data_IF_421197969079
#
_entry.id   IF_421197969079
#
_cell.length_a   1.000
_cell.length_b   1.000
_cell.length_c   1.000
_cell.angle_alpha   90.00
_cell.angle_beta   90.00
_cell.angle_gamma   90.00
#
_symmetry.space_group_name_H-M   'P 1'
#
loop_
_entity.id
_entity.type
_entity.pdbx_description
1 polymer ?
#
# COMPACT_ATOMS: atom_id res chain seq x y z
N UNK A 1 20.40 -27.97 13.80
CA UNK A 1 19.60 -27.18 13.24
C UNK A 1 18.09 -27.53 13.63
N UNK A 2 16.96 -26.64 13.52
CA UNK A 2 15.67 -26.60 13.54
C UNK A 2 15.06 -27.28 12.33
N UNK A 3 14.53 -27.92 12.72
CA UNK A 3 13.96 -28.77 11.42
C UNK A 3 12.72 -27.78 10.72
N UNK A 4 12.80 -27.76 8.99
CA UNK A 4 11.98 -26.81 8.84
C UNK A 4 10.38 -27.02 8.81
N UNK A 5 10.27 -28.24 9.13
CA UNK A 5 8.81 -29.14 10.05
C UNK A 5 7.96 -27.98 11.34
N UNK A 6 8.98 -28.24 12.02
CA UNK A 6 8.73 -27.32 13.60
C UNK A 6 8.74 -25.99 13.14
N UNK A 7 9.70 -25.23 12.11
CA UNK A 7 9.43 -23.49 11.91
C UNK A 7 8.13 -23.53 11.68
N UNK A 8 7.54 -24.56 10.85
CA UNK A 8 6.26 -24.40 10.07
C UNK A 8 5.35 -24.86 11.08
N UNK A 9 4.87 -25.48 12.28
CA UNK A 9 3.99 -25.79 12.77
C UNK A 9 4.06 -24.51 13.63
N UNK A 10 5.26 -23.70 14.20
CA UNK A 10 5.42 -22.56 14.55
C UNK A 10 5.11 -21.16 14.38
N UNK A 11 5.03 -21.30 12.87
CA UNK A 11 4.26 -20.46 12.01
C UNK A 11 2.55 -20.36 12.19
N UNK A 12 2.34 -21.86 11.87
CA UNK A 12 0.95 -22.06 12.04
C UNK A 12 0.32 -21.63 12.59
N UNK A 13 0.89 -21.97 14.08
CA UNK A 13 0.61 -21.04 15.19
C UNK A 13 0.54 -19.93 15.93
N UNK A 14 1.23 -19.46 15.07
CA UNK A 14 1.08 -17.89 15.49
C UNK A 14 0.11 -17.30 14.33
N UNK A 15 0.02 -17.89 13.20
CA UNK A 15 -1.40 -17.80 12.67
C UNK A 15 -2.89 -17.71 13.06
N UNK A 16 -2.64 -19.42 13.35
CA UNK A 16 -4.30 -19.16 14.56
C UNK A 16 -4.06 -18.36 15.52
N UNK A 17 -3.20 -18.23 16.10
CA UNK A 17 -3.08 -17.20 17.52
C UNK A 17 -3.77 -15.75 17.37
N UNK A 18 -3.01 -14.85 15.94
CA UNK A 18 -3.44 -13.74 15.86
C UNK A 18 -4.39 -13.78 14.55
N UNK A 19 -5.06 -14.95 14.09
CA UNK A 19 -5.99 -14.74 12.86
C UNK A 19 -7.47 -13.83 13.78
N UNK A 20 -7.47 -14.46 14.88
CA UNK A 20 -9.36 -13.13 14.90
C UNK A 20 -8.97 -11.60 15.45
N UNK A 21 -7.76 -11.25 15.50
CA UNK A 21 -6.75 -10.06 15.97
C UNK A 21 -6.95 -8.88 14.42
N UNK A 22 -6.71 -9.99 13.75
CA UNK A 22 -6.29 -10.12 11.64
C UNK A 22 -7.97 -9.60 11.38
N UNK A 23 -8.38 -10.96 11.69
CA UNK A 23 -10.01 -10.67 11.31
C UNK A 23 -10.51 -9.07 11.54
N UNK A 24 -10.43 -8.34 13.02
CA UNK A 24 -10.71 -7.47 13.90
C UNK A 24 -10.33 -6.54 13.12
N UNK A 25 -9.00 -6.50 12.51
CA UNK A 25 -8.62 -5.70 11.78
C UNK A 25 -9.28 -5.28 10.69
N UNK A 26 -9.35 -6.26 9.79
CA UNK A 26 -9.99 -5.82 8.42
C UNK A 26 -11.18 -5.38 8.76
N UNK A 27 -12.14 -5.75 9.50
CA UNK A 27 -13.39 -5.60 9.93
C UNK A 27 -13.35 -3.90 10.07
N UNK A 28 -12.62 -3.57 11.40
CA UNK A 28 -12.35 -2.87 11.92
C UNK A 28 -11.89 -1.21 10.04
N UNK A 29 -11.16 -1.65 9.28
CA UNK A 29 -11.05 -1.04 8.30
C UNK A 29 -11.84 -0.78 7.51
N UNK A 30 -12.58 -2.24 7.29
CA UNK A 30 -13.88 -1.74 6.56
C UNK A 30 -15.13 -1.13 6.89
N UNK A 31 -15.61 -1.04 8.49
CA UNK A 31 -15.81 0.16 8.33
C UNK A 31 -15.85 1.49 9.27
N UNK A 32 -14.40 1.44 8.81
CA UNK A 32 -13.68 2.88 8.97
C UNK A 32 -12.81 3.32 7.82
N UNK A 33 -13.19 3.33 6.84
CA UNK A 33 -12.44 3.73 5.50
C UNK A 33 -12.21 4.93 5.07
N UNK A 34 -10.50 5.14 5.39
CA UNK A 34 -9.95 6.49 5.21
C UNK A 34 -9.59 6.15 3.49
N UNK A 35 -9.69 7.13 2.94
CA UNK A 35 -9.15 7.40 1.71
C UNK A 35 -7.50 8.16 1.56
N UNK A 36 -6.63 7.91 -0.02
CA UNK A 36 -5.69 8.31 -0.15
C UNK A 36 -4.84 8.98 0.54
N UNK A 37 -3.95 9.11 1.09
CA UNK A 37 -3.08 10.60 2.02
C UNK A 37 -4.00 10.78 3.35
N UNK A 38 -4.91 9.71 3.49
CA UNK A 38 -5.77 10.29 4.84
C UNK A 38 -6.15 8.96 5.77
N UNK A 39 -5.37 7.61 5.38
CA UNK A 39 -5.31 6.86 6.26
C UNK A 39 -4.58 6.72 7.21
N UNK A 40 -4.63 7.68 8.28
CA UNK A 40 -3.89 7.67 9.24
C UNK A 40 -4.14 6.72 10.32
N UNK A 41 -5.64 6.31 10.72
CA UNK A 41 -6.05 5.69 11.66
C UNK A 41 -5.74 4.48 11.18
N UNK A 42 -5.78 4.22 9.97
CA UNK A 42 -5.84 2.44 8.96
C UNK A 42 -3.90 2.45 9.57
N UNK A 43 -3.47 3.50 8.88
CA UNK A 43 -1.66 2.96 9.16
C UNK A 43 -1.58 2.72 10.75
N UNK A 44 -1.90 3.71 11.15
CA UNK A 44 -1.61 3.33 12.87
C UNK A 44 -2.36 1.96 13.69
N UNK A 45 -3.35 1.79 13.17
CA UNK A 45 -4.01 0.08 13.16
C UNK A 45 -3.05 -1.05 13.03
N UNK A 46 -2.21 -0.93 11.70
CA UNK A 46 -1.43 -1.84 11.17
C UNK A 46 -0.33 -2.00 12.30
N UNK A 47 0.60 -0.46 12.37
CA UNK A 47 1.64 -0.48 13.27
C UNK A 47 1.08 -1.23 14.43
N UNK A 48 -0.35 -0.61 15.34
CA UNK A 48 -0.41 -1.18 16.64
C UNK A 48 -0.48 -2.98 16.19
N UNK A 49 -1.23 -3.43 15.27
CA UNK A 49 -1.23 -5.10 15.24
C UNK A 49 0.14 -5.43 14.90
N UNK A 50 1.15 -4.92 14.16
CA UNK A 50 2.71 -5.89 13.88
C UNK A 50 3.31 -5.10 15.57
N UNK A 51 2.85 -4.23 16.67
CA UNK A 51 3.86 -4.51 17.91
C UNK A 51 3.34 -5.28 18.40
N UNK A 52 2.20 -5.40 18.35
CA UNK A 52 1.19 -6.57 19.45
C UNK A 52 2.03 -7.94 18.74
N UNK A 53 2.41 -8.59 17.76
CA UNK A 53 3.66 -8.89 17.08
C UNK A 53 4.71 -9.40 17.55
N UNK A 54 5.27 -8.33 18.12
CA UNK A 54 6.56 -7.93 18.25
C UNK A 54 7.44 -7.30 17.34
N UNK A 55 7.46 -6.33 16.45
CA UNK A 55 7.61 -5.92 15.58
C UNK A 55 8.01 -4.39 16.32
N UNK A 56 9.26 -4.29 16.39
CA UNK A 56 9.55 -2.83 16.39
C UNK A 56 9.17 -1.56 14.54
N UNK A 57 8.58 -0.43 14.91
CA UNK A 57 8.20 -0.23 13.84
C UNK A 57 8.17 1.53 13.43
N UNK A 58 8.73 1.58 12.29
CA UNK A 58 9.35 3.29 12.16
C UNK A 58 7.99 3.54 11.32
N UNK A 59 7.37 4.92 11.86
CA UNK A 59 6.72 5.90 11.48
C UNK A 59 6.41 6.83 12.00
N UNK A 60 6.14 8.08 10.95
CA UNK A 60 6.40 7.75 9.76
C UNK A 60 7.48 7.76 8.76
N UNK A 61 7.23 6.93 7.45
CA UNK A 61 8.61 6.28 6.96
C UNK A 61 8.67 6.70 5.68
N UNK A 62 10.19 7.38 5.42
CA UNK A 62 10.44 8.41 4.26
C UNK A 62 9.67 9.25 3.81
N UNK A 63 9.45 9.87 4.80
CA UNK A 63 8.37 11.19 4.95
C UNK A 63 7.34 11.12 4.41
N UNK A 64 6.57 9.90 4.12
CA UNK A 64 5.31 9.83 3.74
C UNK A 64 4.50 9.56 5.46
N UNK A 65 3.66 10.55 5.70
CA UNK A 65 3.19 10.75 7.19
C UNK A 65 2.33 9.38 7.40
N UNK A 66 1.35 8.96 6.41
CA UNK A 66 0.92 7.04 6.68
C UNK A 66 1.44 6.22 6.63
N UNK A 67 3.01 6.53 5.90
CA UNK A 67 3.52 4.87 5.67
C UNK A 67 4.56 4.36 7.09
N UNK A 68 4.85 3.11 7.23
CA UNK A 68 5.53 2.65 7.95
C UNK A 68 6.86 1.95 7.56
N UNK A 69 7.67 1.40 8.47
CA UNK A 69 8.84 0.21 8.58
C UNK A 69 9.31 -0.34 9.15
N UNK A 70 9.14 -1.61 9.28
CA UNK A 70 9.70 -2.55 10.19
C UNK A 70 10.62 -3.80 9.78
N UNK A 71 12.03 -4.29 10.05
CA UNK A 71 12.80 -5.14 10.14
C UNK A 71 12.99 -5.89 10.89
N UNK A 72 13.10 -7.61 10.42
CA UNK A 72 13.46 -8.02 11.25
C UNK A 72 14.33 -9.25 10.78
N UNK A 73 14.72 -9.98 11.54
CA UNK A 73 16.01 -11.27 10.91
C UNK A 73 17.17 -10.86 10.96
N UNK A 74 17.76 -11.90 10.47
CA UNK A 74 19.39 -11.41 9.75
C UNK A 74 19.77 -10.47 8.60
N UNK A 75 20.03 -9.46 8.44
CA UNK A 75 20.36 -8.35 7.92
C UNK A 75 21.37 -8.91 6.95
N UNK A 76 22.37 -10.12 7.72
CA UNK A 76 23.04 -10.62 6.22
C UNK A 76 22.52 -11.43 5.30
N UNK A 77 21.58 -11.66 5.74
CA UNK A 77 20.84 -13.01 4.78
C UNK A 77 19.83 -12.35 3.77
N UNK A 78 19.34 -13.08 2.99
CA UNK A 78 18.25 -12.53 1.81
C UNK A 78 17.41 -11.83 2.18
N UNK A 79 17.02 -10.80 1.95
CA UNK A 79 15.58 -9.97 2.29
C UNK A 79 14.70 -9.88 1.30
N UNK A 80 13.47 -10.20 2.05
CA UNK A 80 12.34 -10.32 1.89
C UNK A 80 10.94 -9.01 2.10
N UNK A 81 10.91 -8.30 1.40
CA UNK A 81 9.86 -7.73 1.35
C UNK A 81 8.09 -7.82 1.56
N UNK A 82 7.45 -7.45 2.56
CA UNK A 82 6.12 -7.88 2.47
C UNK A 82 5.35 -5.94 2.61
N UNK A 83 4.63 -5.87 1.49
CA UNK A 83 3.78 -4.89 1.24
C UNK A 83 2.38 -4.45 2.11
N UNK A 84 2.20 -3.28 2.53
CA UNK A 84 0.68 -3.47 3.09
C UNK A 84 -0.17 -1.90 2.38
N UNK A 85 -1.00 -2.45 1.65
CA UNK A 85 -2.06 -1.67 1.20
C UNK A 85 -3.13 -1.20 2.04
N UNK A 86 -3.69 -0.01 2.27
CA UNK A 86 -4.93 0.12 3.75
C UNK A 86 -6.11 1.59 3.32
N UNK A 87 -5.94 2.03 2.08
CA UNK A 87 -6.36 3.04 1.75
C UNK A 87 -7.49 2.62 0.94
N UNK A 88 -8.95 3.60 1.23
CA UNK A 88 -10.37 3.67 0.48
C UNK A 88 -10.36 4.24 -0.51
N UNK A 89 -11.27 3.99 -1.07
CA UNK A 89 -11.49 4.59 -2.14
C UNK A 89 -13.30 6.14 -1.71
N UNK A 90 -13.26 7.19 -2.24
CA UNK A 90 -13.93 8.24 -1.84
C UNK A 90 -15.51 7.58 -2.73
N UNK A 91 -16.42 7.45 -1.28
CA UNK A 91 -17.88 6.90 -1.42
C UNK A 91 -18.13 5.51 -1.45
N UNK A 92 -16.85 4.70 -1.84
CA UNK A 92 -17.34 3.38 -1.86
C UNK A 92 -16.45 2.63 -0.70
N UNK A 93 -15.22 3.20 0.10
CA UNK A 93 -15.21 2.65 1.31
C UNK A 93 -13.87 1.66 0.98
N UNK A 94 -13.84 0.46 0.86
CA UNK A 94 -12.63 -0.47 0.73
C UNK A 94 -13.07 -1.56 -0.44
N UNK A 95 -13.52 -0.56 -1.67
CA UNK A 95 -13.61 -1.55 -2.47
C UNK A 95 -13.24 -2.34 -3.50
N UNK A 96 -11.85 -2.07 -3.18
CA UNK A 96 -11.02 -2.46 -3.66
C UNK A 96 -10.00 -3.75 -2.89
N UNK A 97 -11.06 -3.73 -1.78
CA UNK A 97 -10.52 -4.81 -0.57
C UNK A 97 -9.11 -4.66 -0.06
N UNK A 98 -8.82 -3.72 0.35
CA UNK A 98 -7.35 -2.69 1.11
C UNK A 98 -7.53 -3.48 2.29
N UNK A 99 -8.22 -3.65 2.80
CA UNK A 99 -9.28 -3.75 4.48
C UNK A 99 -8.73 -5.05 4.56
N UNK A 100 -8.71 -6.11 3.38
CA UNK A 100 -8.47 -7.87 3.53
C UNK A 100 -6.80 -7.23 3.38
N UNK A 101 -6.12 -6.87 2.16
CA UNK A 101 -4.96 -7.60 1.85
C UNK A 101 -4.02 -6.81 2.72
N UNK A 102 -4.00 -5.75 3.51
CA UNK A 102 -3.87 -5.08 4.54
C UNK A 102 -3.50 -6.06 5.77
N UNK A 103 -4.49 -6.52 5.55
CA UNK A 103 -4.56 -7.53 7.55
C UNK A 103 -3.76 -8.87 7.06
N UNK A 104 -4.26 -9.36 5.81
CA UNK A 104 -3.16 -10.75 5.61
C UNK A 104 -1.57 -10.85 5.28
N UNK A 105 -1.23 -9.31 5.08
CA UNK A 105 0.20 -9.06 5.15
C UNK A 105 0.70 -9.06 6.78
N UNK A 106 -0.28 -8.14 7.37
CA UNK A 106 -0.17 -8.40 8.76
C UNK A 106 -0.37 -9.32 9.69
N UNK A 107 -1.00 -10.41 9.10
CA UNK A 107 -1.09 -11.80 9.50
C UNK A 107 -0.01 -12.64 9.42
N UNK A 108 0.21 -12.70 8.30
CA UNK A 108 1.63 -13.09 7.97
C UNK A 108 2.90 -13.01 8.42
N UNK A 109 3.14 -11.35 8.56
CA UNK A 109 4.11 -10.86 9.79
C UNK A 109 3.95 -11.70 10.58
N UNK A 110 2.86 -11.18 11.27
CA UNK A 110 2.99 -12.15 12.84
C UNK A 110 3.28 -13.49 12.99
N UNK A 111 2.77 -14.38 12.00
CA UNK A 111 2.99 -15.48 11.67
C UNK A 111 4.52 -16.38 11.76
N UNK A 112 5.27 -15.02 11.07
CA UNK A 112 6.68 -15.26 10.79
C UNK A 112 7.27 -14.77 12.30
N UNK A 113 6.68 -13.96 12.93
CA UNK A 113 7.52 -13.24 14.21
C UNK A 113 8.23 -14.12 15.48
N UNK A 114 8.13 -15.04 15.09
CA UNK A 114 8.87 -15.97 16.11
C UNK A 114 10.01 -16.72 15.71
N UNK A 115 10.23 -16.97 14.23
CA UNK A 115 11.20 -17.94 13.63
C UNK A 115 12.25 -16.76 13.00
N UNK A 116 11.94 -15.37 12.62
CA UNK A 116 12.73 -15.05 12.20
C UNK A 116 14.31 -14.76 12.49
N UNK A 117 14.31 -14.95 13.94
CA UNK A 117 15.79 -14.99 14.78
C UNK A 117 16.55 -16.41 15.10
N UNK A 118 15.72 -17.14 13.78
CA UNK A 118 16.45 -18.58 13.66
C UNK A 118 16.50 -19.06 12.52
N UNK A 119 16.14 -18.73 11.25
CA UNK A 119 16.21 -18.30 10.06
C UNK A 119 17.14 -17.57 9.48
N UNK A 120 17.76 -17.64 8.42
CA UNK A 120 18.80 -16.87 7.50
C UNK A 120 18.35 -15.90 6.60
N UNK A 121 17.60 -14.73 6.81
CA UNK A 121 17.21 -13.42 6.31
C UNK A 121 16.81 -12.63 6.90
N UNK A 122 16.11 -11.51 6.29
CA UNK A 122 15.30 -10.52 6.99
C UNK A 122 14.60 -10.29 6.53
N UNK A 123 13.19 -10.24 7.32
CA UNK A 123 11.43 -10.07 6.85
C UNK A 123 11.58 -8.33 7.01
N UNK A 124 11.08 -7.53 5.92
CA UNK A 124 11.08 -6.22 5.57
C UNK A 124 9.42 -6.01 5.63
N UNK A 125 9.20 -4.81 6.41
CA UNK A 125 7.62 -4.36 6.47
C UNK A 125 7.51 -3.17 6.07
N UNK A 126 6.70 -2.58 4.60
CA UNK A 126 6.95 -1.75 4.04
C UNK A 126 4.98 -1.22 4.18
N UNK A 127 5.11 -0.25 4.88
CA UNK A 127 3.08 0.32 4.56
C UNK A 127 3.39 1.57 3.30
N UNK A 128 2.25 0.66 2.48
CA UNK A 128 2.19 1.30 0.69
C UNK A 128 1.03 2.03 0.61
N UNK A 129 1.17 3.28 1.56
CA UNK A 129 -0.60 3.97 1.60
C UNK A 129 -0.85 4.27 0.62
N UNK A 130 -1.88 5.07 -0.34
CA UNK A 130 -2.03 6.18 -1.39
C UNK A 130 -2.26 5.26 -2.60
N UNK A 131 -2.77 4.02 -3.07
CA UNK A 131 -2.24 3.06 -3.74
C UNK A 131 -3.33 3.33 -5.25
N UNK A 132 -4.71 4.09 -4.47
CA UNK A 132 -5.59 4.48 -5.98
C UNK A 132 -5.25 5.44 -6.53
N UNK A 133 -4.43 6.61 -5.91
CA UNK A 133 -4.06 7.64 -6.73
C UNK A 133 -2.99 8.21 -7.24
N UNK A 134 -1.73 8.25 -6.12
CA UNK A 134 -0.26 8.66 -6.79
C UNK A 134 0.14 7.57 -6.78
N UNK A 135 0.09 6.47 -5.95
CA UNK A 135 0.87 5.06 -5.84
C UNK A 135 2.34 5.71 -4.99
N UNK A 136 2.08 5.80 -3.79
CA UNK A 136 3.20 5.76 -2.96
C UNK A 136 4.46 4.83 -2.93
N UNK A 137 3.81 3.62 -3.58
CA UNK A 137 5.07 2.86 -3.83
C UNK A 137 5.88 3.49 -4.77
N UNK A 138 5.63 4.59 -5.87
CA UNK A 138 6.17 4.61 -6.94
C UNK A 138 7.53 5.49 -5.94
N UNK A 139 7.33 6.74 -5.21
CA UNK A 139 8.08 7.23 -4.24
C UNK A 139 9.01 6.66 -3.31
N UNK A 140 8.37 5.46 -3.16
CA UNK A 140 9.12 4.78 -2.38
C UNK A 140 10.45 3.83 -3.08
N UNK A 141 9.80 3.34 -4.33
CA UNK A 141 11.60 2.92 -5.07
C UNK A 141 12.06 3.74 -5.76
N UNK A 142 11.45 5.02 -5.50
CA UNK A 142 12.56 6.67 -6.11
C UNK A 142 13.16 6.59 -4.97
N UNK A 143 12.79 6.47 -3.66
CA UNK A 143 13.79 6.60 -2.81
C UNK A 143 14.74 5.05 -2.28
N UNK A 144 14.31 4.17 -2.97
CA UNK A 144 15.83 3.14 -2.64
C UNK A 144 14.91 2.19 -2.10
N UNK A 145 13.75 1.77 -1.40
CA UNK A 145 13.08 1.19 -0.68
C UNK A 145 13.40 -0.57 -0.94
N UNK A 146 13.60 -0.49 -2.80
CA UNK A 146 13.40 -2.02 -2.81
C UNK A 146 14.57 -2.35 -3.25
N UNK A 147 16.21 -1.40 -3.54
CA UNK A 147 16.79 -1.67 -4.47
C UNK A 147 18.02 -2.63 -3.84
N UNK A 148 17.66 -3.41 -2.34
CA UNK A 148 18.52 -4.50 -1.76
C UNK A 148 17.64 -5.24 -1.53
N UNK A 149 16.14 -5.31 -1.75
CA UNK A 149 15.36 -6.21 -1.64
C UNK A 149 15.64 -7.84 -2.63
N UNK A 150 15.73 -9.08 -2.03
CA UNK A 150 15.77 -10.00 -3.01
C UNK A 150 14.60 -10.88 -3.10
N UNK A 151 13.47 -9.96 -2.56
CA UNK A 151 12.16 -10.25 -3.42
C UNK A 151 11.09 -9.26 -2.50
N UNK A 152 10.22 -8.88 -3.64
CA UNK A 152 9.19 -7.89 -2.87
C UNK A 152 7.75 -8.75 -3.10
N UNK A 153 6.85 -8.75 -2.19
CA UNK A 153 5.48 -9.28 -2.23
C UNK A 153 4.26 -8.64 -1.62
N UNK A 154 3.18 -8.88 -2.00
CA UNK A 154 1.87 -8.23 -1.79
C UNK A 154 1.01 -9.46 -2.00
N UNK A 155 -0.29 -9.01 -1.20
CA UNK A 155 -1.67 -9.67 -1.60
C UNK A 155 -2.09 -9.18 -1.38
N UNK A 156 -3.44 -8.95 -2.87
CA UNK A 156 -4.23 -8.22 -3.34
C UNK A 156 -5.56 -9.08 -3.29
N UNK A 157 -6.92 -9.14 -2.72
CA UNK A 157 -7.97 -9.36 -2.73
C UNK A 157 -8.25 -9.59 -4.10
N UNK A 158 -9.14 -10.69 -4.55
CA UNK A 158 -10.02 -10.89 -5.45
C UNK A 158 -10.98 -11.41 -5.34
N UNK A 159 -12.18 -11.14 -6.08
CA UNK A 159 -13.52 -11.55 -6.16
C UNK A 159 -14.06 -13.00 -6.16
N UNK A 160 -12.76 -13.43 -7.16
CA UNK A 160 -12.86 -14.99 -7.45
C UNK A 160 -11.71 -15.83 -7.82
N UNK A 161 -10.46 -15.46 -8.31
CA UNK A 161 -9.80 -16.45 -8.79
C UNK A 161 -8.46 -16.03 -7.65
N UNK A 162 -7.60 -16.91 -7.17
CA UNK A 162 -6.18 -16.76 -6.64
C UNK A 162 -5.27 -17.26 -8.00
N UNK A 163 -4.26 -16.60 -8.05
CA UNK A 163 -3.30 -16.77 -9.23
C UNK A 163 -2.11 -15.67 -8.49
N UNK A 164 -0.88 -16.12 -9.04
CA UNK A 164 0.25 -15.85 -8.69
C UNK A 164 1.05 -14.72 -10.02
N UNK A 165 1.40 -14.15 -9.55
CA UNK A 165 2.22 -13.37 -10.83
C UNK A 165 1.26 -12.74 -11.89
N UNK A 166 0.81 -11.62 -11.48
CA UNK A 166 -0.23 -10.93 -11.46
C UNK A 166 0.84 -9.73 -12.75
N UNK A 167 0.55 -9.21 -13.79
CA UNK A 167 1.04 -8.09 -14.72
C UNK A 167 -0.03 -7.03 -14.63
N UNK A 168 0.10 -5.75 -14.35
CA UNK A 168 -0.60 -4.30 -14.63
C UNK A 168 0.16 -3.76 -15.72
N UNK A 169 -1.06 -2.85 -16.37
CA UNK A 169 -0.27 -1.48 -16.92
C UNK A 169 0.52 -0.35 -16.71
N UNK A 170 1.05 0.05 -17.03
CA UNK A 170 2.32 1.06 -16.53
C UNK A 170 0.89 2.55 -17.01
N UNK A 171 0.68 3.48 -16.07
CA UNK A 171 -0.28 4.92 -15.97
C UNK A 171 0.42 5.77 -15.45
N UNK A 172 -0.14 6.85 -16.20
CA UNK A 172 0.95 8.26 -15.58
C UNK A 172 -0.67 9.38 -16.37
N UNK A 173 -0.59 10.17 -15.25
CA UNK A 173 -1.74 11.35 -15.47
C UNK A 173 -1.35 12.29 -15.55
N UNK A 174 -1.78 13.28 -16.57
CA UNK A 174 -1.25 14.69 -17.30
C UNK A 174 -2.33 15.56 -17.49
N UNK A 175 -1.68 16.31 -16.15
CA UNK A 175 -2.80 17.60 -16.14
C UNK A 175 -2.57 18.40 -17.05
N UNK A 176 -3.48 19.20 -17.93
CA UNK A 176 -3.11 20.21 -19.18
C UNK A 176 -4.19 21.24 -18.72
N UNK A 177 -3.54 22.62 -17.94
CA UNK A 177 -4.31 23.57 -18.11
C UNK A 177 -4.39 25.03 -19.33
N UNK A 178 -5.31 24.88 -19.34
CA UNK A 178 -5.88 25.92 -20.67
C UNK A 178 -6.30 27.61 -19.77
N UNK A 179 -5.30 28.79 -20.45
CA UNK A 179 -5.53 29.94 -19.67
C UNK A 179 -5.57 30.93 -20.83
N UNK A 180 -7.03 31.56 -20.93
CA UNK A 180 -7.50 32.22 -22.12
C UNK A 180 -7.38 33.64 -21.80
N UNK A 181 -7.89 34.49 -22.56
CA UNK A 181 -8.26 35.91 -22.00
C UNK A 181 -9.86 36.38 -22.41
N UNK A 182 -10.60 36.70 -21.18
CA UNK A 182 -11.95 36.79 -21.23
C UNK A 182 -12.42 37.86 -22.29
N UNK A 183 -13.69 38.39 -22.78
CA UNK A 183 -14.13 39.70 -23.96
C UNK A 183 -15.92 38.95 -23.52
N UNK A 184 -16.50 40.44 -24.31
CA UNK A 184 -17.57 40.42 -24.31
C UNK A 184 -18.16 39.38 -25.47
N UNK A 185 -18.47 38.27 -25.54
CA UNK A 185 -18.80 37.15 -26.47
C UNK A 185 -19.29 37.55 -27.87
N UNK A 186 -20.25 38.22 -27.73
CA UNK A 186 -21.04 38.71 -28.76
C UNK A 186 -20.70 40.19 -29.30
N UNK A 187 -20.05 40.72 -28.28
CA UNK A 187 -19.70 42.54 -28.93
C UNK A 187 -18.46 42.56 -29.09
N UNK A 188 -16.97 41.82 -28.78
CA UNK A 188 -15.80 41.61 -28.79
C UNK A 188 -15.08 40.52 -28.63
N UNK A 189 -15.68 39.59 -29.29
CA UNK A 189 -15.20 38.21 -29.55
C UNK A 189 -13.62 37.85 -29.66
N UNK A 190 -12.76 38.59 -30.85
CA UNK A 190 -11.88 38.76 -30.99
C UNK A 190 -10.75 39.11 -30.25
N UNK A 191 -11.47 40.37 -29.09
CA UNK A 191 -10.48 40.52 -27.90
C UNK A 191 -10.26 39.40 -27.26
N UNK A 192 -10.70 38.65 -27.07
CA UNK A 192 -10.48 37.24 -25.77
C UNK A 192 -10.01 35.73 -26.85
N UNK A 193 -9.26 35.08 -25.95
CA UNK A 193 -8.68 33.72 -26.45
C UNK A 193 -9.52 32.82 -25.37
N UNK A 194 -9.83 32.23 -26.35
CA UNK A 194 -11.55 31.38 -25.66
C UNK A 194 -10.31 29.83 -25.24
N UNK A 195 -10.32 29.64 -23.97
CA UNK A 195 -9.44 28.70 -23.25
C UNK A 195 -10.23 27.16 -23.36
N UNK A 196 -11.54 26.84 -23.70
CA UNK A 196 -12.57 26.16 -23.82
C UNK A 196 -12.49 25.28 -25.08
N UNK A 197 -12.20 26.41 -26.45
CA UNK A 197 -11.70 26.09 -27.40
C UNK A 197 -10.16 25.36 -27.68
N UNK A 198 -9.37 25.84 -26.83
CA UNK A 198 -8.21 25.06 -26.49
C UNK A 198 -8.70 23.93 -26.04
N UNK A 199 -9.05 23.27 -25.13
CA UNK A 199 -9.50 22.15 -24.18
C UNK A 199 -10.18 21.08 -25.86
N UNK A 200 -11.51 22.13 -26.12
CA UNK A 200 -11.82 21.10 -27.11
C UNK A 200 -11.31 20.99 -28.70
N UNK A 201 -10.03 21.77 -28.96
CA UNK A 201 -9.35 21.15 -29.57
C UNK A 201 -8.52 19.85 -29.54
N UNK A 202 -7.53 20.20 -28.25
CA UNK A 202 -6.80 18.79 -27.59
C UNK A 202 -7.46 17.25 -27.77
N UNK A 203 -8.80 17.69 -27.67
CA UNK A 203 -9.96 15.92 -27.49
C UNK A 203 -9.97 15.41 -28.80
N UNK A 204 -10.35 16.57 -29.75
CA UNK A 204 -10.52 16.75 -31.42
C UNK A 204 -9.21 16.20 -32.21
N UNK A 205 -7.90 16.53 -31.88
CA UNK A 205 -6.84 16.48 -32.63
C UNK A 205 -6.31 14.98 -32.64
#
# INVERSE_FOLDING_TARGET
MVGVSELWKEVENEIERFSKQAIELSDWLAKNPEISEQEFEACRKHVAFLESAGYTVETPFMDIATSFSSRKGDPAGPKVCLMFEYDALPGIGHGCGHNVSGAMSGLAAAGLSRVMDRIKGELVLVGTPAEETNGSKVVLAEKGVFDGMDLAMMVHCNDRDTYVSYSSLAMDAVEFRFTGKPAHAAGEPWAGRNALNGVQLLFHA
#
